data_IF_275968770013
#
_entry.id   IF_275968770013
#
_cell.length_a   1.000
_cell.length_b   1.000
_cell.length_c   1.000
_cell.angle_alpha   90.00
_cell.angle_beta   90.00
_cell.angle_gamma   90.00
#
_symmetry.space_group_name_H-M   'P 1'
#
loop_
_entity.id
_entity.type
_entity.pdbx_description
1 polymer ?
#
# COMPACT_ATOMS: atom_id res chain seq x y z
N UNK A 1 77.74 -9.79 44.49
CA UNK A 1 77.20 -10.10 45.78
C UNK A 1 75.85 -10.69 45.62
N UNK A 2 75.52 -11.68 46.69
CA UNK A 2 74.28 -12.71 47.16
C UNK A 2 73.07 -12.95 47.00
N UNK A 3 72.78 -13.63 45.61
CA UNK A 3 72.12 -14.90 46.31
C UNK A 3 70.56 -14.26 46.44
N UNK A 4 69.72 -14.81 46.39
CA UNK A 4 68.89 -15.82 47.32
C UNK A 4 67.24 -16.21 46.08
N UNK A 5 66.96 -17.30 46.60
CA UNK A 5 66.60 -18.75 45.68
C UNK A 5 65.14 -18.77 45.65
N UNK A 6 64.23 -19.88 44.90
CA UNK A 6 63.12 -20.54 44.70
C UNK A 6 62.20 -20.59 45.54
N UNK A 7 60.92 -20.72 45.43
CA UNK A 7 60.42 -22.14 45.06
C UNK A 7 59.67 -22.19 43.62
N UNK A 8 59.54 -23.37 43.20
CA UNK A 8 58.58 -23.78 42.68
C UNK A 8 57.37 -24.51 43.26
N UNK A 9 55.89 -24.47 43.26
CA UNK A 9 55.02 -25.37 43.47
C UNK A 9 54.18 -25.93 42.64
N UNK A 10 53.93 -27.07 42.69
CA UNK A 10 53.31 -27.89 41.34
C UNK A 10 52.01 -27.85 42.07
N UNK A 11 50.84 -27.13 41.55
CA UNK A 11 49.59 -27.21 41.99
C UNK A 11 48.74 -28.45 41.04
N UNK A 12 48.41 -29.87 41.43
CA UNK A 12 47.61 -30.22 40.40
C UNK A 12 46.25 -29.64 40.32
N UNK A 13 45.41 -29.71 39.32
CA UNK A 13 44.46 -29.37 38.08
C UNK A 13 43.71 -30.46 38.57
N UNK A 14 42.55 -30.72 39.22
CA UNK A 14 41.17 -31.31 39.25
C UNK A 14 40.60 -31.02 37.95
N UNK A 15 40.42 -31.91 37.11
CA UNK A 15 39.43 -31.75 35.93
C UNK A 15 37.84 -32.53 36.44
N UNK A 16 36.95 -31.27 37.04
CA UNK A 16 35.78 -31.47 37.02
C UNK A 16 34.69 -31.80 35.84
N UNK A 17 34.21 -32.75 34.80
CA UNK A 17 33.63 -32.83 34.04
C UNK A 17 32.28 -32.51 34.75
N UNK A 18 31.85 -31.42 33.79
CA UNK A 18 30.55 -30.65 34.50
C UNK A 18 29.55 -31.17 32.79
N UNK A 19 29.08 -32.39 32.80
CA UNK A 19 27.42 -32.78 32.21
C UNK A 19 26.56 -31.69 31.68
N UNK A 20 26.54 -30.86 30.84
CA UNK A 20 25.56 -29.87 30.70
C UNK A 20 24.67 -30.44 29.69
N UNK A 21 23.39 -30.69 30.69
CA UNK A 21 22.29 -30.45 29.29
C UNK A 21 21.84 -29.60 28.80
N UNK A 22 22.04 -29.61 27.24
CA UNK A 22 21.55 -28.85 26.18
C UNK A 22 20.03 -28.82 26.19
N UNK A 23 19.14 -28.43 27.23
CA UNK A 23 17.96 -28.42 26.67
C UNK A 23 17.81 -27.72 25.25
N UNK A 24 17.43 -27.84 24.42
CA UNK A 24 16.93 -27.60 23.30
C UNK A 24 15.75 -26.34 23.39
N UNK A 25 15.15 -25.55 24.24
CA UNK A 25 14.20 -25.26 23.92
C UNK A 25 13.82 -24.60 22.28
N UNK A 26 13.09 -25.56 22.03
CA UNK A 26 12.39 -25.05 20.76
C UNK A 26 11.69 -23.84 20.78
N UNK A 27 12.00 -22.55 20.59
CA UNK A 27 11.35 -21.45 20.52
C UNK A 27 10.50 -21.98 19.00
N UNK A 28 9.43 -22.16 19.40
CA UNK A 28 7.97 -22.26 18.85
C UNK A 28 7.68 -20.91 18.43
N UNK A 29 7.88 -19.64 17.96
CA UNK A 29 7.36 -18.67 17.71
C UNK A 29 5.93 -18.96 17.45
N UNK A 30 5.13 -18.63 17.66
CA UNK A 30 3.28 -18.73 17.50
C UNK A 30 3.51 -18.11 16.27
N UNK A 31 3.07 -19.06 15.04
CA UNK A 31 2.62 -18.01 13.69
C UNK A 31 1.88 -16.93 14.04
N UNK A 32 2.81 -15.67 13.47
CA UNK A 32 2.25 -14.65 13.40
C UNK A 32 0.57 -14.60 12.92
N UNK A 33 -0.13 -13.73 14.08
CA UNK A 33 -1.57 -13.52 14.07
C UNK A 33 -2.26 -13.35 12.63
N UNK A 34 -3.20 -13.73 12.34
CA UNK A 34 -3.71 -13.60 11.16
C UNK A 34 -4.12 -12.66 11.03
N UNK A 35 -3.22 -11.69 10.57
CA UNK A 35 -4.00 -9.97 11.01
C UNK A 35 -5.47 -9.89 10.31
N UNK A 36 -6.67 -9.94 11.08
CA UNK A 36 -8.18 -9.39 10.65
C UNK A 36 -7.60 -8.88 9.54
N UNK A 37 -9.07 -8.96 7.97
CA UNK A 37 -8.57 -7.89 7.09
C UNK A 37 -9.15 -6.59 8.07
N UNK A 38 -7.94 -5.30 7.71
CA UNK A 38 -7.95 -4.65 8.45
C UNK A 38 -9.17 -3.45 7.63
N UNK A 39 -10.28 -3.28 8.53
CA UNK A 39 -11.33 -2.41 8.15
C UNK A 39 -10.85 -1.22 7.15
N UNK A 40 -11.64 -0.85 6.00
CA UNK A 40 -10.87 -0.08 5.01
C UNK A 40 -11.14 1.40 5.78
N UNK A 41 -11.92 1.42 6.12
CA UNK A 41 -11.95 2.95 7.30
C UNK A 41 -11.17 2.78 8.22
N UNK A 42 -10.47 2.09 8.14
CA UNK A 42 -9.29 2.84 9.17
C UNK A 42 -7.62 2.74 8.48
N UNK A 43 -8.31 2.34 7.41
CA UNK A 43 -6.76 3.16 5.85
C UNK A 43 -6.83 4.12 5.31
N UNK A 44 -8.31 4.28 5.10
CA UNK A 44 -8.62 5.26 4.11
C UNK A 44 -10.08 6.02 4.18
N UNK A 45 -10.31 7.34 4.20
CA UNK A 45 -11.78 7.77 4.18
C UNK A 45 -12.83 7.89 2.98
N UNK A 46 -13.60 7.51 2.73
CA UNK A 46 -14.34 8.03 1.87
C UNK A 46 -14.20 9.27 1.36
N UNK A 47 -14.07 10.35 1.75
CA UNK A 47 -13.79 11.80 1.37
C UNK A 47 -12.33 11.46 0.47
N UNK A 48 -11.27 10.82 1.47
CA UNK A 48 -10.36 10.74 -0.11
C UNK A 48 -10.22 9.86 -0.65
N UNK A 49 -11.49 8.89 -0.96
CA UNK A 49 -11.09 8.34 -1.74
C UNK A 49 -11.85 8.94 -2.80
N UNK A 50 -13.02 10.21 -2.96
CA UNK A 50 -13.77 10.62 -3.66
C UNK A 50 -12.90 11.49 -4.03
N UNK A 51 -12.12 12.51 -3.63
CA UNK A 51 -10.58 13.64 -3.64
C UNK A 51 -9.24 13.14 -4.61
N UNK A 52 -9.02 11.17 -4.56
CA UNK A 52 -8.56 10.59 -5.17
C UNK A 52 -9.04 10.32 -6.83
N UNK A 53 -10.63 10.23 -6.61
CA UNK A 53 -11.43 9.51 -8.04
C UNK A 53 -10.92 10.95 -8.48
N UNK A 54 -11.46 12.20 -8.20
CA UNK A 54 -11.65 13.47 -8.94
C UNK A 54 -10.01 13.80 -9.25
N UNK A 55 -9.10 13.22 -9.01
CA UNK A 55 -7.38 13.50 -9.27
C UNK A 55 -7.40 12.32 -10.23
N UNK A 56 -7.54 11.22 -10.03
CA UNK A 56 -7.40 10.42 -11.56
C UNK A 56 -7.89 10.62 -12.55
N UNK A 57 -9.41 11.18 -12.61
CA UNK A 57 -10.24 11.06 -13.79
C UNK A 57 -9.54 12.61 -14.21
N UNK A 58 -8.88 13.68 -13.67
CA UNK A 58 -8.31 14.57 -14.03
C UNK A 58 -7.03 14.13 -15.02
N UNK A 59 -6.03 13.25 -14.51
CA UNK A 59 -5.11 13.05 -14.82
C UNK A 59 -5.54 12.00 -16.38
N UNK A 60 -6.73 11.47 -16.15
CA UNK A 60 -7.04 10.44 -17.82
C UNK A 60 -7.48 11.57 -18.38
N UNK A 61 -7.80 12.91 -18.11
CA UNK A 61 -8.65 14.17 -18.94
C UNK A 61 -7.07 15.02 -19.62
N UNK A 62 -6.09 14.83 -19.24
CA UNK A 62 -5.10 15.07 -19.22
C UNK A 62 -4.24 14.40 -20.47
N UNK A 63 -4.61 13.00 -20.28
CA UNK A 63 -3.53 11.72 -21.14
C UNK A 63 -4.26 11.57 -22.63
N UNK A 64 -5.81 12.07 -22.42
CA UNK A 64 -6.59 11.88 -23.50
C UNK A 64 -6.65 13.22 -24.48
N UNK A 65 -6.64 13.94 -23.54
CA UNK A 65 -6.35 15.60 -24.24
C UNK A 65 -5.91 15.71 -25.77
N UNK A 66 -4.80 14.84 -25.76
CA UNK A 66 -4.50 15.24 -27.36
C UNK A 66 -4.01 13.60 -28.05
N UNK A 67 -3.80 13.30 -29.54
CA UNK A 67 -3.02 12.13 -30.01
C UNK A 67 -1.50 12.17 -29.25
N UNK A 68 -0.89 13.27 -29.11
CA UNK A 68 0.17 13.16 -28.57
C UNK A 68 0.21 12.65 -26.94
N UNK A 69 -0.35 13.32 -26.11
CA UNK A 69 -0.45 13.05 -24.87
C UNK A 69 -0.75 11.37 -24.75
N UNK A 70 -2.10 11.18 -25.73
CA UNK A 70 -2.27 9.87 -25.48
C UNK A 70 -1.36 8.73 -25.95
N UNK A 71 -0.63 9.21 -27.33
CA UNK A 71 0.64 7.88 -27.49
C UNK A 71 1.48 8.08 -26.50
N UNK A 72 1.95 8.91 -25.74
CA UNK A 72 3.11 8.99 -24.39
C UNK A 72 2.69 8.46 -23.70
N UNK A 73 1.65 8.35 -22.93
CA UNK A 73 0.85 7.65 -21.47
C UNK A 73 0.16 6.58 -21.83
N UNK A 74 -0.13 6.38 -23.03
CA UNK A 74 -1.07 4.78 -23.05
C UNK A 74 -0.43 3.77 -22.88
N UNK A 75 0.70 3.62 -22.19
CA UNK A 75 1.46 2.42 -22.05
C UNK A 75 1.90 2.13 -20.36
N UNK A 76 1.77 3.96 -19.34
CA UNK A 76 1.94 3.51 -18.58
C UNK A 76 1.18 4.54 -17.65
N UNK A 77 1.31 5.56 -18.11
CA UNK A 77 0.36 7.03 -17.15
C UNK A 77 -0.99 6.40 -17.30
N UNK A 78 -1.80 6.43 -18.43
CA UNK A 78 -3.40 6.14 -18.23
C UNK A 78 -3.77 4.84 -18.24
N UNK A 79 -3.04 3.49 -17.92
CA UNK A 79 -3.15 2.45 -17.57
C UNK A 79 -3.37 2.11 -16.32
N UNK A 80 -2.50 2.94 -15.40
CA UNK A 80 -2.06 3.18 -13.95
C UNK A 80 -3.33 4.10 -13.62
N UNK A 81 -3.54 5.14 -14.25
CA UNK A 81 -4.80 6.07 -13.73
C UNK A 81 -6.18 5.52 -13.87
N UNK A 82 -6.58 4.72 -14.68
CA UNK A 82 -7.06 3.87 -14.95
C UNK A 82 -7.40 2.48 -13.71
N UNK A 83 -6.17 2.13 -13.48
CA UNK A 83 -6.07 1.21 -12.76
C UNK A 83 -6.19 1.74 -10.85
N UNK A 84 -6.28 3.02 -11.04
CA UNK A 84 -6.40 3.31 -9.42
C UNK A 84 -7.85 4.00 -9.49
N UNK A 85 -8.59 4.28 -10.76
CA UNK A 85 -9.60 4.46 -10.36
C UNK A 85 -10.53 3.45 -10.47
N UNK A 86 -10.32 1.98 -10.80
CA UNK A 86 -10.72 0.92 -10.41
C UNK A 86 -10.37 0.36 -9.09
N UNK A 87 -9.47 0.25 -8.28
CA UNK A 87 -9.22 0.17 -6.85
C UNK A 87 -10.18 1.02 -6.30
N UNK A 88 -10.33 2.00 -6.38
CA UNK A 88 -10.75 3.27 -6.02
C UNK A 88 -12.62 2.79 -5.85
N UNK A 89 -12.99 2.81 -6.99
CA UNK A 89 -14.06 2.33 -7.10
C UNK A 89 -14.46 0.98 -5.89
N UNK A 90 -13.39 -0.21 -6.26
CA UNK A 90 -13.32 -1.26 -5.35
C UNK A 90 -13.80 -1.09 -4.18
N UNK A 91 -12.64 -0.40 -3.36
CA UNK A 91 -12.73 0.42 -2.23
C UNK A 91 -13.84 1.10 -1.76
N UNK A 92 -14.91 1.83 -2.55
CA UNK A 92 -15.55 2.70 -2.18
C UNK A 92 -17.27 1.51 -2.27
N UNK A 93 -16.92 0.45 -3.04
CA UNK A 93 -17.99 -0.70 -3.11
C UNK A 93 -18.35 -1.89 -1.84
N UNK A 94 -16.90 -1.50 -1.05
CA UNK A 94 -16.88 -2.18 0.02
C UNK A 94 -16.32 -1.78 1.59
N UNK A 95 -16.34 -0.57 1.23
CA UNK A 95 -16.20 0.38 2.64
C UNK A 95 -17.10 0.40 3.64
N UNK A 96 -16.67 0.37 4.88
CA UNK A 96 -17.17 -0.12 6.33
C UNK A 96 -17.85 1.19 6.95
N UNK A 97 -17.03 2.55 6.40
CA UNK A 97 -17.58 3.51 6.82
C UNK A 97 -18.73 4.12 6.45
N UNK A 98 -19.11 5.42 7.12
CA UNK A 98 -20.51 5.91 6.87
C UNK A 98 -19.79 7.55 6.12
N UNK A 99 -20.71 8.10 5.59
CA UNK A 99 -20.36 9.49 5.00
C UNK A 99 -20.94 10.73 6.25
N UNK A 100 -20.49 11.47 6.80
CA UNK A 100 -20.96 12.48 8.07
C UNK A 100 -22.03 13.34 7.14
N UNK A 101 -22.49 13.96 7.90
CA UNK A 101 -24.17 14.83 7.02
C UNK A 101 -23.11 16.18 6.22
N UNK A 102 -22.45 16.38 6.60
CA UNK A 102 -21.57 17.87 6.45
C UNK A 102 -21.07 16.87 5.07
N UNK A 103 -20.32 15.43 5.08
CA UNK A 103 -19.69 15.17 3.58
C UNK A 103 -20.75 14.98 2.42
N UNK A 104 -21.73 14.49 2.70
CA UNK A 104 -23.30 13.91 1.94
C UNK A 104 -23.79 15.45 1.30
N UNK A 105 -23.64 16.78 2.03
CA UNK A 105 -24.20 18.16 1.35
C UNK A 105 -22.49 18.27 0.66
N UNK A 106 -21.38 18.09 1.00
CA UNK A 106 -20.38 18.14 -0.17
C UNK A 106 -20.26 18.43 -1.61
N UNK A 107 -20.82 16.86 -1.63
CA UNK A 107 -20.85 15.90 -2.56
C UNK A 107 -21.50 14.94 -3.08
N UNK A 108 -22.15 14.37 -4.01
CA UNK A 108 -22.41 13.30 -4.37
C UNK A 108 -22.20 12.39 -3.66
N UNK A 109 -22.52 10.67 -3.75
CA UNK A 109 -21.67 9.57 -3.34
C UNK A 109 -21.31 9.23 -4.40
N UNK A 110 -20.14 8.49 -4.79
CA UNK A 110 -19.88 7.71 -6.10
C UNK A 110 -20.14 6.29 -5.74
N UNK A 111 -21.19 5.76 -7.00
CA UNK A 111 -21.29 4.17 -6.86
C UNK A 111 -20.17 3.60 -7.11
N UNK A 112 -19.65 2.88 -6.59
CA UNK A 112 -18.22 2.42 -6.39
C UNK A 112 -18.42 1.10 -7.73
N UNK A 113 -18.97 0.15 -7.69
CA UNK A 113 -19.04 -0.51 -8.50
C UNK A 113 -18.96 -0.32 -10.22
N UNK A 114 -20.14 0.83 -10.31
CA UNK A 114 -20.25 1.53 -11.46
C UNK A 114 -18.33 2.75 -11.98
N UNK A 115 -17.92 3.09 -11.30
CA UNK A 115 -16.47 3.75 -10.88
C UNK A 115 -15.46 2.61 -11.82
N UNK A 116 -15.70 1.50 -10.82
CA UNK A 116 -14.53 0.28 -10.66
C UNK A 116 -14.67 -0.59 -12.26
N UNK A 117 -16.16 -0.65 -12.83
CA UNK A 117 -16.04 -1.23 -14.28
C UNK A 117 -16.01 -0.70 -15.21
N UNK A 118 -16.28 1.04 -15.47
CA UNK A 118 -16.09 1.91 -16.34
C UNK A 118 -14.41 2.10 -16.38
N UNK A 119 -13.84 2.28 -14.99
CA UNK A 119 -12.32 2.01 -15.02
C UNK A 119 -11.51 0.84 -15.58
N UNK A 120 -12.18 -0.18 -15.77
CA UNK A 120 -11.86 -1.56 -16.23
C UNK A 120 -11.73 -1.10 -17.93
N UNK A 121 -13.21 -0.72 -17.90
CA UNK A 121 -12.93 -0.74 -19.57
C UNK A 121 -11.89 -0.01 -20.26
N UNK A 122 -11.76 1.22 -19.43
CA UNK A 122 -10.52 2.40 -19.92
C UNK A 122 -9.27 2.06 -19.79
N UNK A 123 -9.13 0.69 -19.13
CA UNK A 123 -7.74 -0.02 -18.87
C UNK A 123 -7.23 -1.02 -20.07
N UNK A 124 -8.32 -1.38 -20.76
CA UNK A 124 -8.54 -2.34 -22.24
C UNK A 124 -8.33 -1.62 -22.74
N UNK A 125 -8.64 -0.13 -23.51
CA UNK A 125 -8.55 0.35 -24.78
C UNK A 125 -7.32 -0.12 -25.46
N UNK A 126 -7.64 0.25 -26.70
CA UNK A 126 -6.06 -0.09 -27.11
C UNK A 126 -6.43 1.71 -28.27
N UNK A 127 -6.68 2.00 -28.26
CA UNK A 127 -7.07 3.34 -29.49
C UNK A 127 -7.29 4.65 -28.54
N UNK A 128 -6.96 5.84 -28.92
CA UNK A 128 -7.01 7.19 -27.97
C UNK A 128 -9.27 7.43 -28.51
N UNK A 129 -9.47 6.85 -29.84
CA UNK A 129 -11.03 6.84 -29.86
C UNK A 129 -11.96 5.71 -28.74
N UNK A 130 -11.63 4.46 -28.36
CA UNK A 130 -12.10 4.00 -27.41
C UNK A 130 -11.80 4.55 -26.15
N UNK A 131 -10.99 4.87 -26.28
CA UNK A 131 -10.48 5.89 -24.45
C UNK A 131 -11.37 6.49 -24.32
N UNK A 132 -11.38 7.78 -25.45
CA UNK A 132 -12.37 8.89 -25.65
C UNK A 132 -14.00 8.33 -25.31
N UNK A 133 -14.11 7.09 -26.02
CA UNK A 133 -15.44 6.62 -25.47
C UNK A 133 -16.14 6.41 -23.74
N UNK A 134 -14.66 5.92 -23.30
CA UNK A 134 -14.85 5.72 -22.01
C UNK A 134 -15.06 6.80 -21.37
N UNK A 135 -14.86 7.94 -21.33
CA UNK A 135 -15.06 9.53 -20.66
C UNK A 135 -16.44 9.69 -20.29
N UNK A 136 -17.32 9.52 -21.05
CA UNK A 136 -18.49 10.21 -20.58
C UNK A 136 -18.97 9.41 -19.05
N UNK A 137 -18.80 8.09 -19.03
CA UNK A 137 -19.48 7.41 -17.95
C UNK A 137 -18.26 7.01 -16.76
N UNK A 138 -17.06 7.62 -16.98
CA UNK A 138 -16.22 7.78 -15.55
C UNK A 138 -16.69 9.42 -15.28
N UNK A 139 -16.68 10.39 -16.07
CA UNK A 139 -16.92 11.24 -15.25
C UNK A 139 -18.06 11.50 -14.92
N UNK A 140 -19.47 10.99 -15.90
CA UNK A 140 -20.74 10.50 -14.65
C UNK A 140 -20.17 9.30 -13.63
N UNK A 141 -20.03 8.71 -13.18
CA UNK A 141 -19.62 8.03 -12.20
C UNK A 141 -18.94 8.60 -11.18
N UNK A 142 -17.34 9.40 -11.41
CA UNK A 142 -16.68 10.35 -10.46
C UNK A 142 -17.64 11.30 -9.68
N UNK A 143 -18.56 11.83 -10.87
CA UNK A 143 -19.76 12.90 -10.10
C UNK A 143 -20.37 12.62 -9.22
N UNK A 144 -21.23 11.66 -9.41
CA UNK A 144 -21.79 10.19 -8.64
C UNK A 144 -23.48 10.29 -8.98
N UNK A 145 -23.29 10.87 -10.81
CA UNK A 145 -24.35 10.85 -11.45
C UNK A 145 -24.80 9.47 -12.39
N UNK A 146 -23.56 8.53 -12.49
CA UNK A 146 -23.81 7.44 -13.25
C UNK A 146 -24.52 6.67 -12.42
N UNK A 147 -25.98 5.99 -13.05
CA UNK A 147 -27.01 5.19 -12.55
C UNK A 147 -26.02 4.01 -11.52
N UNK A 148 -26.78 3.37 -10.70
CA UNK A 148 -25.82 2.07 -10.14
C UNK A 148 -26.25 0.67 -11.35
N UNK A 149 -24.54 -0.01 -11.10
CA UNK A 149 -24.65 -1.25 -12.17
C UNK A 149 -23.69 -1.48 -11.47
N UNK A 150 -23.07 -3.12 -11.80
CA UNK A 150 -22.69 -4.08 -11.44
C UNK A 150 -22.67 -4.39 -10.11
N UNK A 151 -21.77 -5.33 -9.53
CA UNK A 151 -21.48 -5.98 -8.72
C UNK A 151 -20.46 -5.44 -7.18
N UNK A 152 -21.14 -5.32 -5.92
CA UNK A 152 -20.34 -4.86 -5.06
C UNK A 152 -19.10 -5.60 -4.77
N UNK A 153 -19.26 -7.07 -4.76
CA UNK A 153 -18.27 -8.01 -4.70
C UNK A 153 -17.47 -8.25 -6.01
N UNK A 154 -16.41 -7.84 -5.94
CA UNK A 154 -15.23 -8.33 -6.84
C UNK A 154 -13.99 -8.11 -6.32
N UNK A 155 -13.00 -9.56 -6.61
CA UNK A 155 -11.52 -9.21 -6.45
C UNK A 155 -10.86 -8.05 -6.18
N UNK A 156 -10.07 -8.19 -5.55
CA UNK A 156 -8.85 -6.80 -5.77
C UNK A 156 -7.85 -7.44 -7.00
N UNK A 157 -7.64 -8.40 -6.95
CA UNK A 157 -6.70 -8.93 -7.93
C UNK A 157 -7.14 -8.31 -9.40
N UNK A 158 -5.96 -7.86 -10.51
CA UNK A 158 -6.46 -8.01 -11.73
C UNK A 158 -7.40 -6.15 -11.97
N UNK A 159 -7.62 -5.19 -10.54
CA UNK A 159 -7.97 -4.09 -10.75
C UNK A 159 -7.14 -3.34 -11.17
N UNK A 160 -5.83 -3.36 -10.91
CA UNK A 160 -4.39 -2.89 -11.71
C UNK A 160 -3.02 -3.42 -11.28
N UNK A 161 -2.09 -3.67 -12.39
CA UNK A 161 -1.20 -4.47 -12.17
C UNK A 161 0.12 -4.25 -11.45
N UNK A 162 0.62 -5.18 -10.79
CA UNK A 162 1.93 -4.65 -9.75
C UNK A 162 2.40 -3.65 -10.11
N UNK A 163 3.55 -3.47 -11.86
CA UNK A 163 3.84 -2.51 -12.01
C UNK A 163 3.68 -1.19 -11.67
N UNK A 164 1.73 -1.06 -12.32
CA UNK A 164 1.68 0.47 -11.76
C UNK A 164 1.59 0.77 -10.48
N UNK A 165 1.13 -0.25 -9.99
CA UNK A 165 1.06 -0.01 -8.48
C UNK A 165 2.95 0.16 -7.62
N UNK A 166 3.70 -0.06 -7.95
CA UNK A 166 4.65 0.37 -7.38
C UNK A 166 4.94 1.66 -8.14
N UNK A 167 4.61 1.97 -9.63
CA UNK A 167 4.91 2.83 -9.98
C UNK A 167 4.07 3.96 -9.00
N UNK A 168 2.97 3.99 -8.89
CA UNK A 168 2.46 5.07 -8.09
C UNK A 168 2.51 5.50 -6.71
N UNK A 169 3.53 4.22 -5.96
CA UNK A 169 4.00 3.67 -4.39
C UNK A 169 5.23 4.64 -4.70
N UNK A 170 5.86 4.42 -5.53
CA UNK A 170 7.14 5.59 -5.81
C UNK A 170 7.10 6.85 -5.87
N UNK A 171 5.63 7.22 -7.13
CA UNK A 171 5.43 8.62 -6.67
C UNK A 171 4.78 9.02 -5.86
N UNK A 172 3.95 8.64 -4.49
CA UNK A 172 3.66 8.87 -3.42
C UNK A 172 4.64 8.76 -2.72
N UNK A 173 5.29 8.19 -2.30
CA UNK A 173 6.74 7.68 -1.50
C UNK A 173 7.71 9.13 -1.88
N UNK A 174 7.85 9.53 -2.98
CA UNK A 174 8.68 10.64 -3.18
C UNK A 174 8.31 11.81 -2.17
N UNK A 175 6.77 12.20 -2.81
CA UNK A 175 6.04 12.97 -1.99
C UNK A 175 6.43 13.31 -0.58
N UNK A 176 5.73 12.06 -0.11
CA UNK A 176 5.63 11.55 1.31
C UNK A 176 7.43 11.92 2.29
N UNK A 177 8.29 11.41 1.74
CA UNK A 177 9.90 11.67 2.33
C UNK A 177 9.99 12.89 2.67
N UNK A 178 9.83 13.72 1.35
CA UNK A 178 9.67 15.07 1.93
C UNK A 178 8.70 16.03 2.82
N UNK A 179 7.51 15.78 2.64
CA UNK A 179 6.34 15.85 4.15
C UNK A 179 6.83 15.30 5.54
N UNK A 180 7.45 14.30 5.35
CA UNK A 180 8.58 13.78 6.48
C UNK A 180 9.36 14.32 6.75
N UNK A 181 10.15 15.25 6.27
CA UNK A 181 11.12 16.19 6.90
C UNK A 181 10.59 17.19 7.38
N UNK A 182 9.29 18.00 6.20
CA UNK A 182 8.65 19.19 6.45
C UNK A 182 7.79 19.51 5.76
N UNK A 183 5.98 18.81 6.72
CA UNK A 183 5.26 19.22 5.88
C UNK A 183 4.56 20.62 5.36
N UNK A 184 3.59 20.43 4.09
CA UNK A 184 3.45 21.84 3.74
C UNK A 184 1.75 21.82 3.80
N UNK A 185 1.12 20.32 3.67
CA UNK A 185 0.07 20.25 3.83
C UNK A 185 -0.50 18.99 4.14
N UNK A 186 -0.12 19.10 5.31
CA UNK A 186 -0.67 17.62 6.07
C UNK A 186 -1.77 17.30 5.37
N UNK A 187 -3.12 17.44 5.00
CA UNK A 187 -4.02 16.34 4.43
C UNK A 187 -3.35 15.97 3.22
N UNK A 188 -2.93 16.71 1.86
CA UNK A 188 -2.48 16.01 0.87
C UNK A 188 -1.26 15.01 1.47
N UNK A 189 -0.65 15.28 2.59
CA UNK A 189 0.72 13.94 3.18
C UNK A 189 -0.18 12.82 3.68
N UNK A 190 -1.30 13.10 4.52
CA UNK A 190 -2.34 12.09 5.35
C UNK A 190 -3.11 11.10 3.48
N UNK A 191 -3.19 11.80 2.98
CA UNK A 191 -3.71 11.36 1.51
C UNK A 191 -3.37 10.19 1.19
N UNK A 192 -1.64 10.98 0.57
CA UNK A 192 -1.20 9.98 0.29
C UNK A 192 -0.58 8.82 0.83
N UNK A 193 -0.34 8.59 2.34
CA UNK A 193 -0.04 7.88 3.03
C UNK A 193 -1.56 6.57 3.35
N UNK A 194 -2.64 7.32 3.34
CA UNK A 194 -3.85 6.23 3.30
C UNK A 194 -3.71 5.37 1.93
N UNK A 195 -3.61 5.88 0.76
CA UNK A 195 -3.50 5.79 -0.69
C UNK A 195 -3.07 4.52 -1.04
N UNK A 196 -1.41 4.68 -0.48
CA UNK A 196 -0.02 3.70 -0.36
C UNK A 196 -0.95 2.69 0.64
N UNK A 197 -1.52 2.91 1.74
CA UNK A 197 -2.21 1.70 2.28
C UNK A 197 -3.09 1.17 1.93
N UNK A 198 -4.09 1.93 1.18
CA UNK A 198 -4.92 1.13 0.09
C UNK A 198 -4.34 0.11 -0.87
N UNK A 199 -3.38 0.61 -1.14
CA UNK A 199 -2.33 -0.44 -2.17
C UNK A 199 -2.10 -1.35 -1.99
N UNK A 200 -1.46 -1.49 -0.46
CA UNK A 200 -1.14 -2.51 0.38
C UNK A 200 -2.17 -3.52 0.35
N UNK A 201 -3.41 -3.52 0.57
CA UNK A 201 -4.58 -4.21 0.15
C UNK A 201 -4.74 -5.06 -0.81
N UNK A 202 -4.53 -4.23 -1.61
CA UNK A 202 -4.06 -5.02 -3.42
C UNK A 202 -3.43 -6.22 -3.53
N UNK A 203 -1.57 -5.55 -3.17
CA UNK A 203 -0.53 -6.35 -3.35
C UNK A 203 -1.22 -7.29 -1.88
N UNK A 204 -1.59 -7.27 -1.10
CA UNK A 204 -1.85 -8.10 -0.15
C UNK A 204 -2.90 -9.46 -0.79
N UNK A 205 -3.99 -8.70 -1.36
CA UNK A 205 -4.58 -9.68 -1.76
C UNK A 205 -3.69 -10.18 -3.53
N UNK A 206 -3.35 -9.73 -4.15
CA UNK A 206 -2.57 -10.25 -5.43
C UNK A 206 -1.31 -10.67 -5.16
N UNK A 207 -1.26 -12.40 -4.80
CA UNK A 207 0.13 -13.35 -5.40
C UNK A 207 0.60 -13.66 -6.71
N UNK A 208 -0.12 -13.25 -7.60
CA UNK A 208 0.59 -14.46 -8.87
C UNK A 208 1.71 -13.75 -9.26
N UNK A 209 2.31 -13.05 -8.62
CA UNK A 209 4.11 -12.92 -8.61
C UNK A 209 4.58 -13.60 -7.41
N UNK A 210 4.01 -14.55 -7.15
CA UNK A 210 5.07 -15.38 -5.81
C UNK A 210 4.42 -16.42 -6.13
N UNK A 211 6.07 -16.66 -7.02
CA UNK A 211 5.96 -18.28 -7.69
C UNK A 211 5.96 -19.58 -6.91
N UNK A 212 6.92 -18.92 -5.68
CA UNK A 212 7.14 -20.57 -4.64
C UNK A 212 5.96 -20.00 -3.35
N UNK A 213 4.96 -21.24 -3.25
CA UNK A 213 4.48 -21.21 -2.33
C UNK A 213 4.33 -21.34 -0.77
N UNK A 214 5.86 -21.38 -0.69
CA UNK A 214 6.45 -21.33 0.51
C UNK A 214 6.90 -19.67 0.96
N UNK A 215 7.23 -18.85 0.16
CA UNK A 215 7.01 -17.54 0.15
C UNK A 215 5.73 -16.42 0.61
N UNK A 216 4.81 -17.28 0.48
CA UNK A 216 3.19 -16.59 0.68
C UNK A 216 3.38 -15.80 1.77
N UNK A 217 3.69 -16.29 3.47
CA UNK A 217 4.09 -15.69 4.13
C UNK A 217 4.48 -14.49 4.22
N UNK A 218 5.43 -14.79 3.44
CA UNK A 218 6.50 -13.89 3.67
C UNK A 218 6.07 -12.55 2.88
N UNK A 219 5.44 -12.70 1.76
CA UNK A 219 4.74 -11.71 0.82
C UNK A 219 3.14 -11.08 1.77
N UNK A 220 2.59 -12.00 2.55
CA UNK A 220 1.19 -11.26 3.58
C UNK A 220 2.63 -10.59 4.27
N UNK A 221 2.51 -10.54 4.96
CA UNK A 221 3.37 -10.10 6.05
C UNK A 221 3.92 -9.22 5.48
N UNK A 222 4.46 -8.48 4.51
CA UNK A 222 5.64 -7.35 4.17
C UNK A 222 3.97 -6.51 3.64
N UNK A 223 2.96 -6.87 2.91
CA UNK A 223 2.01 -6.48 2.42
C UNK A 223 1.63 -5.80 3.77
N UNK A 224 1.34 -7.05 4.28
CA UNK A 224 0.51 -6.36 5.97
C UNK A 224 1.02 -5.29 6.63
N UNK A 225 2.26 -5.29 6.69
CA UNK A 225 3.41 -4.25 7.18
C UNK A 225 3.25 -2.80 7.03
N UNK A 226 3.18 -3.19 5.72
CA UNK A 226 3.39 -2.13 4.55
C UNK A 226 1.80 -1.29 4.81
N UNK A 227 0.77 -1.69 4.58
CA UNK A 227 -0.50 -1.29 4.57
C UNK A 227 -0.90 -0.67 6.27
N UNK A 228 -0.51 -1.88 7.56
CA UNK A 228 -0.69 -0.99 8.67
C UNK A 228 -0.01 0.61 8.90
N UNK A 229 1.26 0.21 8.33
CA UNK A 229 2.00 1.31 8.23
C UNK A 229 1.86 2.35 7.86
N UNK A 230 1.45 2.42 6.67
CA UNK A 230 0.74 3.53 5.76
C UNK A 230 -0.46 4.32 6.46
N UNK A 231 -1.34 3.62 6.37
CA UNK A 231 -2.55 3.69 7.38
C UNK A 231 -2.69 4.70 8.47
N UNK A 232 -1.61 4.20 9.41
CA UNK A 232 -0.95 4.67 10.73
C UNK A 232 0.01 6.19 10.58
N UNK A 233 0.57 5.98 9.18
CA UNK A 233 1.12 7.32 8.77
C UNK A 233 0.11 7.97 8.28
N UNK A 234 -1.11 8.01 8.12
CA UNK A 234 -1.68 9.02 7.41
C UNK A 234 -2.86 9.50 8.52
N UNK A 235 -3.15 8.61 9.50
CA UNK A 235 -3.77 8.94 10.54
C UNK A 235 -2.86 10.19 11.30
N UNK A 236 -1.32 10.12 11.93
CA UNK A 236 0.06 10.31 12.56
C UNK A 236 0.27 12.05 11.91
N UNK A 237 -0.39 12.17 10.06
CA UNK A 237 -0.04 13.70 9.60
C UNK A 237 -2.04 14.14 9.90
N UNK A 238 -2.94 13.04 10.21
CA UNK A 238 -3.98 14.51 10.05
C UNK A 238 -4.38 14.80 11.84
N UNK A 239 -3.53 13.56 12.45
CA UNK A 239 -3.34 14.51 14.23
C UNK A 239 -2.38 15.39 14.12
N UNK A 240 -1.87 16.07 13.31
CA UNK A 240 -0.28 17.02 13.27
C UNK A 240 0.85 16.18 14.71
N UNK A 241 0.67 14.38 14.86
CA UNK A 241 1.25 13.86 15.83
C UNK A 241 3.07 13.62 15.02
N UNK A 242 3.80 14.76 15.55
CA UNK A 242 5.18 15.06 14.33
C UNK A 242 5.69 14.26 15.00
N UNK A 243 5.68 13.15 15.99
CA UNK A 243 6.36 12.30 17.10
C UNK A 243 6.52 10.89 16.03
N UNK A 244 4.89 10.88 15.37
CA UNK A 244 4.94 9.62 14.87
C UNK A 244 4.72 9.45 13.65
N UNK A 245 5.22 10.48 13.01
CA UNK A 245 5.13 10.45 11.43
C UNK A 245 6.46 9.91 11.07
N UNK A 246 7.23 10.19 11.49
CA UNK A 246 8.68 9.86 10.65
C UNK A 246 8.82 8.17 11.60
N UNK A 247 8.55 7.71 12.29
CA UNK A 247 8.52 6.44 13.12
C UNK A 247 7.60 5.22 12.14
N UNK A 248 6.49 5.46 11.89
CA UNK A 248 5.34 5.03 11.03
C UNK A 248 6.20 5.06 9.75
N UNK A 249 6.60 6.39 8.89
CA UNK A 249 7.26 6.03 7.85
C UNK A 249 7.96 5.04 7.28
N UNK A 250 9.26 5.21 8.54
CA UNK A 250 9.88 4.12 8.30
C UNK A 250 9.80 2.85 8.45
N UNK A 251 8.56 2.47 8.82
CA UNK A 251 8.42 1.31 9.08
C UNK A 251 7.44 0.44 8.24
N UNK A 252 7.17 1.56 7.61
CA UNK A 252 5.97 1.16 6.22
C UNK A 252 7.38 0.81 4.85
N UNK A 253 8.43 2.17 4.98
CA UNK A 253 9.80 2.14 4.28
C UNK A 253 10.41 0.34 4.81
N UNK A 254 10.74 -0.28 5.59
CA UNK A 254 11.26 -0.89 6.09
C UNK A 254 10.41 -2.48 5.28
N UNK A 255 9.32 -2.20 5.47
CA UNK A 255 8.36 -3.30 4.57
C UNK A 255 8.52 -3.71 3.31
N UNK A 256 8.97 -2.25 2.56
CA UNK A 256 9.14 -1.96 0.95
C UNK A 256 10.63 -2.54 0.64
N UNK A 257 11.67 -2.46 1.87
CA UNK A 257 12.88 -2.91 1.56
C UNK A 257 13.16 -4.32 1.63
N UNK A 258 11.92 -5.28 2.93
CA UNK A 258 11.84 -6.48 3.08
C UNK A 258 11.15 -6.91 1.53
N UNK A 259 10.37 -6.49 1.12
CA UNK A 259 9.50 -6.94 0.01
C UNK A 259 10.41 -6.90 -1.18
N UNK A 260 11.46 -6.16 -1.48
CA UNK A 260 12.02 -5.69 -2.56
C UNK A 260 13.14 -7.03 -2.27
N UNK A 261 14.19 -7.14 -1.19
CA UNK A 261 14.66 -7.78 -1.25
C UNK A 261 14.80 -9.34 -1.17
N UNK A 262 13.28 -9.88 -1.38
CA UNK A 262 12.71 -11.06 -0.84
C UNK A 262 12.41 -11.63 -2.62
N UNK A 263 11.49 -10.86 -2.95
CA UNK A 263 10.64 -10.89 -4.50
C UNK A 263 11.19 -10.52 -5.63
N UNK A 264 11.90 -8.79 -5.21
CA UNK A 264 12.54 -8.72 -6.56
C UNK A 264 13.90 -9.34 -7.04
N UNK A 265 13.64 -9.82 -8.16
CA UNK A 265 15.39 -10.39 -8.79
C UNK A 265 16.10 -9.13 -8.89
N UNK A 266 16.70 -9.03 -8.84
CA UNK A 266 18.52 -8.55 -9.70
C UNK A 266 17.95 -8.36 -10.67
#
# INVERSE_FOLDING_TARGET
>A
MSALSRPTSHSRITLALLFGAVACLGMTSPPPPVGHPQKLSTTISIPDLQDEAFLQLSLVNKYLDTRKSYANSAKHELPRAAGMLAVIGQALAVHDGKRTAAEKADRPPIHGPTLRDAALKLSGTKTLAEALATVPNLTTAVLGQAKPAGSIKHPWTGLISLHHIMEELNSRNSRLRRAVRRTRDPDLAARNAATMGLLGLVILSDTHDVKQKTQLAAWRQFSSDFQTNAAATARAFRAGDKTKIKPLYLQAAKACAGCHSTFRSE
#
